data_IF_594656342680
#
_entry.id   IF_594656342680
#
_cell.length_a   1.000
_cell.length_b   1.000
_cell.length_c   1.000
_cell.angle_alpha   90.00
_cell.angle_beta   90.00
_cell.angle_gamma   90.00
#
_symmetry.space_group_name_H-M   'P 1'
#
loop_
_entity.id
_entity.type
_entity.pdbx_description
1 polymer ?
#
# COMPACT_ATOMS: atom_id res chain seq x y z
N UNK A 1 8.80 1.45 -11.42
CA UNK A 1 7.78 2.26 -12.69
C UNK A 1 7.24 3.58 -11.93
N UNK A 2 7.51 4.06 -11.07
CA UNK A 2 7.39 5.74 -10.32
C UNK A 2 8.29 6.60 -11.73
N UNK A 3 9.50 6.13 -11.36
CA UNK A 3 10.49 6.45 -12.79
C UNK A 3 10.33 6.73 -14.15
N UNK A 4 9.42 5.23 -14.57
CA UNK A 4 8.58 5.92 -15.77
C UNK A 4 7.57 6.88 -15.80
N UNK A 5 6.60 7.03 -14.95
CA UNK A 5 5.70 8.11 -14.87
C UNK A 5 6.10 9.48 -15.04
N UNK A 6 7.28 9.47 -13.91
CA UNK A 6 7.91 10.84 -13.95
C UNK A 6 8.36 10.82 -15.20
N UNK A 7 9.22 10.26 -15.66
CA UNK A 7 9.48 10.43 -17.49
C UNK A 7 8.52 10.95 -18.53
N UNK A 8 7.50 10.11 -18.08
CA UNK A 8 6.35 10.25 -19.29
C UNK A 8 5.83 10.89 -19.05
N UNK A 9 5.37 11.98 -17.98
CA UNK A 9 4.69 13.53 -17.60
C UNK A 9 5.84 14.34 -17.68
N UNK A 10 7.05 14.68 -17.81
CA UNK A 10 7.96 15.42 -18.16
C UNK A 10 8.31 15.57 -19.82
N UNK A 11 8.32 14.38 -20.40
CA UNK A 11 8.32 14.54 -22.17
C UNK A 11 7.47 15.35 -22.36
N UNK A 12 6.28 14.60 -22.06
CA UNK A 12 5.04 15.48 -22.37
C UNK A 12 4.39 17.08 -21.63
N UNK A 13 5.24 17.70 -20.55
CA UNK A 13 4.98 18.89 -20.07
C UNK A 13 6.65 19.40 -19.51
N UNK A 14 7.43 19.62 -20.35
CA UNK A 14 8.53 20.19 -20.10
C UNK A 14 9.29 21.25 -18.99
N UNK A 15 7.95 21.82 -19.01
CA UNK A 15 8.06 23.22 -17.86
C UNK A 15 8.27 22.68 -16.56
N UNK A 16 7.80 21.07 -16.40
CA UNK A 16 8.24 20.57 -15.78
C UNK A 16 9.65 19.61 -15.13
N UNK A 17 10.75 19.66 -15.45
CA UNK A 17 11.67 19.27 -16.07
C UNK A 17 12.13 18.96 -14.59
N UNK A 18 12.50 19.79 -13.43
CA UNK A 18 12.50 19.81 -12.48
C UNK A 18 11.68 18.58 -11.55
N UNK A 19 11.64 17.47 -11.10
CA UNK A 19 10.52 16.26 -11.01
C UNK A 19 9.99 16.74 -9.39
N UNK A 20 10.54 17.60 -8.81
CA UNK A 20 10.36 18.21 -7.38
C UNK A 20 9.42 19.13 -7.24
N UNK A 21 9.06 19.82 -8.81
CA UNK A 21 7.79 20.52 -9.04
C UNK A 21 7.11 19.84 -9.53
N UNK A 22 6.55 18.88 -9.53
CA UNK A 22 5.34 18.12 -9.32
C UNK A 22 4.85 17.10 -8.20
N UNK A 23 5.48 17.34 -7.20
CA UNK A 23 5.34 17.23 -5.78
C UNK A 23 3.48 17.42 -5.43
N UNK A 24 2.64 16.69 -5.03
CA UNK A 24 1.47 16.97 -4.93
C UNK A 24 0.61 16.47 -5.82
N UNK A 25 -0.65 17.65 -6.13
CA UNK A 25 -1.63 17.41 -6.82
C UNK A 25 -1.51 18.05 -8.12
N UNK A 26 -1.54 17.18 -9.19
CA UNK A 26 -1.72 17.24 -10.65
C UNK A 26 -1.58 18.79 -11.17
N UNK A 27 -0.38 19.05 -11.35
CA UNK A 27 0.33 20.40 -11.55
C UNK A 27 0.26 20.16 -13.46
N UNK A 28 0.01 19.09 -13.95
CA UNK A 28 0.08 18.91 -15.31
C UNK A 28 -1.13 19.15 -15.88
N UNK A 29 -0.32 19.63 -17.04
CA UNK A 29 -1.95 19.70 -18.13
C UNK A 29 -2.25 19.11 -19.52
N UNK A 30 -1.03 18.35 -19.86
CA UNK A 30 -1.17 16.92 -20.70
C UNK A 30 -0.94 15.94 -20.12
N UNK A 31 -1.27 14.49 -20.96
CA UNK A 31 -1.31 13.53 -20.31
C UNK A 31 0.06 13.13 -21.01
N UNK A 32 0.76 11.95 -19.38
CA UNK A 32 2.07 11.58 -19.86
C UNK A 32 2.06 10.81 -21.58
N UNK A 33 3.50 10.75 -21.79
CA UNK A 33 3.76 9.79 -22.97
C UNK A 33 2.85 8.52 -22.30
N UNK A 34 2.08 7.05 -24.10
CA UNK A 34 1.57 6.23 -23.41
C UNK A 34 2.64 5.50 -22.71
N UNK A 35 1.97 4.98 -21.89
CA UNK A 35 2.90 3.76 -20.87
C UNK A 35 2.55 2.64 -20.87
N UNK A 36 3.14 1.44 -20.90
CA UNK A 36 2.61 -0.08 -21.10
C UNK A 36 2.94 -0.58 -19.52
N UNK A 37 2.11 -1.09 -18.84
CA UNK A 37 3.19 -1.57 -17.46
C UNK A 37 2.68 -3.07 -17.73
N UNK A 38 4.07 -3.57 -17.15
CA UNK A 38 3.75 -5.14 -16.78
C UNK A 38 4.42 -5.37 -15.14
N UNK A 39 3.51 -5.20 -14.06
CA UNK A 39 4.20 -5.52 -13.07
C UNK A 39 4.79 -6.41 -13.16
N UNK A 40 6.03 -6.35 -11.72
CA UNK A 40 6.89 -7.63 -11.65
C UNK A 40 6.50 -7.85 -9.98
N UNK A 41 5.64 -7.31 -9.46
CA UNK A 41 5.95 -7.13 -7.56
C UNK A 41 3.98 -7.45 -7.58
N UNK A 42 3.68 -7.80 -6.70
CA UNK A 42 2.62 -7.64 -6.07
C UNK A 42 2.35 -6.92 -4.55
N UNK A 43 1.98 -5.92 -5.03
CA UNK A 43 2.15 -4.60 -3.67
C UNK A 43 1.90 -3.37 -3.97
N UNK A 44 2.44 -2.42 -4.98
CA UNK A 44 1.89 -1.15 -5.14
C UNK A 44 1.30 -0.81 -5.97
N UNK A 45 0.52 -1.60 -6.88
CA UNK A 45 -0.37 -1.13 -7.80
C UNK A 45 -0.02 -0.42 -8.85
N UNK A 46 1.20 -0.29 -9.07
CA UNK A 46 1.40 1.21 -9.94
C UNK A 46 1.32 1.30 -11.37
N UNK A 47 0.43 0.15 -12.22
CA UNK A 47 0.12 0.20 -13.21
C UNK A 47 -1.00 0.30 -12.83
N UNK A 48 -1.71 0.67 -11.80
CA UNK A 48 -3.42 1.43 -12.49
C UNK A 48 -3.65 2.27 -11.17
N UNK A 49 -2.31 2.94 -10.65
CA UNK A 49 -2.90 4.13 -10.18
C UNK A 49 -2.12 5.64 -10.36
N UNK A 50 -2.66 6.80 -9.83
CA UNK A 50 -2.37 8.18 -10.32
C UNK A 50 -1.55 8.30 -9.56
N UNK A 51 -0.69 7.78 -8.50
CA UNK A 51 0.76 8.26 -7.49
C UNK A 51 2.07 7.45 -8.52
N UNK A 52 2.86 8.59 -8.08
CA UNK A 52 4.34 7.98 -7.88
C UNK A 52 5.28 8.45 -6.94
N UNK A 53 5.89 8.09 -6.47
CA UNK A 53 6.83 8.33 -5.35
C UNK A 53 8.46 8.32 -5.64
N UNK A 54 8.88 9.66 -5.60
CA UNK A 54 9.97 9.80 -5.90
C UNK A 54 10.99 10.33 -4.39
N UNK A 55 12.55 10.11 -4.53
CA UNK A 55 13.44 10.16 -3.19
C UNK A 55 14.25 11.53 -3.31
N UNK A 56 13.71 12.50 -2.49
CA UNK A 56 14.95 13.41 -2.62
C UNK A 56 15.73 13.32 -1.63
N UNK A 57 17.08 13.05 -2.18
CA UNK A 57 18.16 12.74 -1.40
C UNK A 57 18.75 13.80 -0.79
N UNK A 58 18.65 14.92 -1.26
CA UNK A 58 19.04 16.24 -0.44
C UNK A 58 18.58 16.17 1.02
N UNK A 59 17.24 16.03 0.39
CA UNK A 59 16.20 16.60 1.85
C UNK A 59 15.65 15.13 2.81
N UNK A 60 16.64 14.20 2.32
CA UNK A 60 16.65 12.91 2.57
C UNK A 60 14.71 12.60 3.59
N UNK A 61 13.87 12.76 2.24
CA UNK A 61 12.56 12.22 1.96
C UNK A 61 12.23 12.15 1.30
N UNK A 62 10.90 11.10 1.57
CA UNK A 62 10.17 10.88 0.00
C UNK A 62 9.03 12.28 -0.17
N UNK A 63 8.47 12.25 -1.09
CA UNK A 63 7.61 12.56 -1.92
C UNK A 63 7.05 12.37 -3.02
N UNK A 64 5.37 12.51 -2.77
CA UNK A 64 4.24 11.83 -3.69
C UNK A 64 4.00 12.59 -4.56
N UNK A 65 4.11 12.29 -5.53
CA UNK A 65 3.15 13.22 -7.05
C UNK A 65 2.11 12.12 -7.31
N UNK A 66 0.93 12.78 -7.52
CA UNK A 66 -0.51 12.45 -8.02
C UNK A 66 -1.08 12.85 -9.02
N UNK A 67 -0.80 12.38 -9.64
CA UNK A 67 -1.21 13.14 -11.02
C UNK A 67 -2.51 11.77 -12.15
N UNK A 68 -3.32 12.14 -12.55
CA UNK A 68 -4.42 11.46 -13.28
C UNK A 68 -4.00 11.04 -14.84
N UNK A 69 -3.58 12.15 -15.21
CA UNK A 69 -2.28 11.90 -16.57
C UNK A 69 -1.27 10.71 -16.89
N UNK A 70 -0.56 10.21 -15.50
CA UNK A 70 0.37 9.38 -15.68
C UNK A 70 -0.12 7.86 -15.41
N UNK A 71 -1.04 7.76 -15.53
CA UNK A 71 -2.33 6.10 -15.36
C UNK A 71 -1.57 5.71 -16.50
N UNK A 72 -1.15 4.50 -16.34
CA UNK A 72 -0.93 3.14 -17.75
C UNK A 72 -1.98 3.28 -18.64
N UNK A 73 -1.26 3.49 -19.92
CA UNK A 73 -2.80 3.19 -21.06
C UNK A 73 -3.34 1.44 -20.62
N UNK A 74 -2.18 0.78 -20.40
CA UNK A 74 -2.13 -0.43 -20.65
C UNK A 74 -1.55 -1.29 -19.58
N UNK A 75 -2.18 -2.13 -18.58
CA UNK A 75 -1.66 -2.89 -17.78
C UNK A 75 -1.57 -4.51 -17.86
N UNK A 76 -0.75 -5.28 -18.05
CA UNK A 76 -0.63 -6.50 -18.41
C UNK A 76 -0.40 -7.46 -17.14
N UNK A 77 -1.03 -7.54 -16.34
CA UNK A 77 -0.91 -8.27 -14.80
C UNK A 77 -1.08 -9.60 -14.96
N UNK A 78 0.24 -10.24 -15.46
CA UNK A 78 0.59 -11.57 -15.74
C UNK A 78 1.46 -12.51 -14.10
N UNK A 79 0.64 -12.94 -13.44
CA UNK A 79 1.07 -13.56 -12.33
C UNK A 79 2.58 -14.08 -12.73
N UNK A 80 2.48 -15.08 -13.87
CA UNK A 80 4.20 -15.87 -14.22
C UNK A 80 5.37 -14.39 -14.01
N UNK A 81 5.11 -13.28 -14.66
CA UNK A 81 5.81 -12.52 -14.42
C UNK A 81 6.56 -11.85 -12.85
N UNK A 82 5.66 -12.42 -11.72
CA UNK A 82 5.77 -12.08 -10.73
C UNK A 82 6.19 -13.30 -9.86
N UNK A 83 6.56 -14.55 -10.46
CA UNK A 83 6.81 -15.63 -9.63
C UNK A 83 8.05 -15.85 -9.68
N UNK A 84 9.20 -14.70 -10.03
CA UNK A 84 10.64 -14.38 -9.83
C UNK A 84 10.75 -14.17 -8.04
N UNK A 85 10.27 -13.45 -7.84
CA UNK A 85 9.80 -12.49 -6.69
C UNK A 85 10.17 -13.48 -5.38
N UNK A 86 11.72 -13.41 -4.65
CA UNK A 86 12.04 -13.49 -3.36
C UNK A 86 11.16 -14.19 -2.23
N UNK A 87 10.95 -15.15 -1.20
CA UNK A 87 9.37 -15.34 -0.14
C UNK A 87 9.64 -13.74 0.13
N UNK A 88 10.83 -12.97 0.83
CA UNK A 88 10.75 -11.99 2.01
C UNK A 88 10.02 -10.42 0.93
N UNK A 89 10.56 -10.84 -0.26
CA UNK A 89 9.61 -9.65 -1.08
C UNK A 89 8.52 -9.83 -1.32
N UNK A 90 8.15 -10.89 -1.65
CA UNK A 90 6.60 -11.16 -1.92
C UNK A 90 5.87 -11.28 -0.39
N UNK A 91 6.69 -11.68 0.67
CA UNK A 91 6.05 -10.99 1.77
C UNK A 91 5.51 -9.89 2.08
N UNK A 92 6.53 -8.97 1.88
CA UNK A 92 6.79 -7.52 2.31
C UNK A 92 5.62 -7.01 1.18
N UNK A 93 5.98 -6.90 -0.10
CA UNK A 93 4.89 -6.21 -1.23
C UNK A 93 3.46 -6.77 -0.77
N UNK A 94 3.67 -8.02 -0.63
CA UNK A 94 1.89 -8.65 0.11
C UNK A 94 1.01 -7.92 0.89
N UNK A 95 2.23 -7.56 2.11
CA UNK A 95 1.69 -7.15 3.09
C UNK A 95 1.51 -5.42 2.81
N UNK A 96 2.23 -5.11 2.48
CA UNK A 96 1.81 -3.33 1.31
C UNK A 96 0.62 -3.27 1.19
N UNK A 97 0.50 -4.77 -0.37
CA UNK A 97 -1.08 -4.06 -0.33
C UNK A 97 -2.37 -4.66 -0.17
N UNK A 98 -2.16 -5.22 1.26
CA UNK A 98 -2.92 -5.52 2.60
C UNK A 98 -3.14 -4.18 3.39
N UNK A 99 -2.23 -3.44 3.46
CA UNK A 99 -1.74 -2.27 4.04
C UNK A 99 -2.80 -1.36 3.19
N UNK A 100 -2.37 -1.22 1.75
CA UNK A 100 -3.16 -0.42 1.12
C UNK A 100 -4.80 -0.41 0.78
N UNK A 101 -5.58 -1.55 1.19
CA UNK A 101 -6.29 -1.59 0.82
C UNK A 101 -7.72 -1.83 2.11
N UNK A 102 -6.57 -2.13 3.42
CA UNK A 102 -7.22 -1.47 4.52
C UNK A 102 -7.31 -0.12 4.95
N UNK A 103 -6.31 0.52 4.53
CA UNK A 103 -6.16 2.03 4.67
C UNK A 103 -7.01 2.64 3.54
N UNK A 104 -7.27 1.99 2.38
CA UNK A 104 -8.27 2.62 1.24
C UNK A 104 -9.53 2.47 1.59
N UNK A 105 -9.79 1.42 2.45
CA UNK A 105 -10.85 0.97 3.02
C UNK A 105 -11.70 1.91 3.83
N UNK A 106 -10.68 2.14 4.87
CA UNK A 106 -10.82 2.82 6.40
C UNK A 106 -10.83 4.42 6.27
N UNK A 107 -10.39 5.03 5.06
CA UNK A 107 -10.16 6.86 4.82
C UNK A 107 -10.92 7.22 5.13
N UNK A 108 -11.06 8.76 5.11
CA UNK A 108 -12.19 9.66 4.99
C UNK A 108 -12.54 9.45 3.61
N UNK A 109 -11.66 9.78 2.46
CA UNK A 109 -11.58 9.40 1.16
C UNK A 109 -12.92 8.36 0.77
N UNK A 110 -12.92 6.82 1.50
CA UNK A 110 -13.67 5.96 1.21
C UNK A 110 -15.17 6.05 0.46
N UNK A 111 -15.41 5.55 -0.32
CA UNK A 111 -16.81 5.63 -0.88
C UNK A 111 -17.58 4.08 -1.57
N UNK A 112 -18.47 3.64 -1.49
CA UNK A 112 -19.42 2.48 -1.59
C UNK A 112 -18.17 1.74 -3.25
N UNK A 113 -17.45 2.59 -4.29
CA UNK A 113 -17.17 1.75 -5.26
C UNK A 113 -15.94 1.56 -4.62
N UNK A 114 -14.91 2.19 -3.80
CA UNK A 114 -13.77 2.20 -3.58
C UNK A 114 -13.96 0.57 -2.54
N UNK A 115 -15.22 0.87 -1.80
CA UNK A 115 -15.21 -0.21 -0.40
C UNK A 115 -15.56 -1.61 -1.08
N UNK A 116 -16.12 -1.74 -2.82
CA UNK A 116 -16.15 -3.04 -3.25
C UNK A 116 -14.97 -3.06 -3.65
N UNK A 117 -14.02 -2.63 -3.74
CA UNK A 117 -12.29 -3.45 -4.35
C UNK A 117 -11.62 -3.32 -3.53
N UNK A 118 -11.84 -2.91 -2.41
CA UNK A 118 -10.68 -2.96 -1.58
C UNK A 118 -11.12 -3.91 -0.47
N UNK A 119 -12.54 -4.31 0.13
CA UNK A 119 -12.86 -5.63 0.46
C UNK A 119 -12.85 -6.76 -0.19
N UNK A 120 -12.39 -7.06 -1.85
CA UNK A 120 -12.48 -7.95 -2.38
C UNK A 120 -10.98 -7.80 -2.41
N UNK A 121 -9.99 -7.31 -2.61
CA UNK A 121 -8.72 -7.00 -2.58
C UNK A 121 -7.88 -7.91 -1.32
N UNK A 122 -8.79 -7.46 -0.05
CA UNK A 122 -8.30 -7.99 1.56
C UNK A 122 -8.60 -9.45 1.28
N UNK A 123 -10.05 -9.51 0.91
CA UNK A 123 -10.23 -11.50 0.83
C UNK A 123 -9.30 -12.03 -0.26
N UNK A 124 -8.91 -11.48 -1.24
CA UNK A 124 -7.90 -11.93 -2.27
C UNK A 124 -6.07 -12.50 -1.44
N UNK A 125 -6.11 -11.11 -0.89
CA UNK A 125 -4.92 -11.39 0.10
C UNK A 125 -4.86 -12.02 0.99
N UNK A 126 -5.78 -11.71 1.81
CA UNK A 126 -5.70 -12.87 3.29
C UNK A 126 -5.46 -14.11 2.55
N UNK A 127 -6.68 -14.80 1.57
CA UNK A 127 -6.31 -16.50 1.02
C UNK A 127 -5.18 -16.72 0.25
N UNK A 128 -4.27 -15.33 -0.18
CA UNK A 128 -3.37 -16.12 -1.24
C UNK A 128 -1.80 -15.38 -0.96
N UNK A 129 -2.06 -14.98 -0.21
CA UNK A 129 -0.34 -14.45 0.51
C UNK A 129 0.58 -15.31 0.91
N UNK A 130 -0.13 -16.36 1.76
CA UNK A 130 0.95 -17.82 2.00
C UNK A 130 1.25 -18.64 0.62
N UNK A 131 0.31 -18.75 -0.19
CA UNK A 131 0.98 -19.41 -1.18
C UNK A 131 1.69 -19.12 -2.01
N UNK A 132 1.51 -17.98 -2.04
CA UNK A 132 2.60 -16.54 -2.97
C UNK A 132 3.89 -16.95 -2.77
N UNK A 133 4.14 -16.68 -1.48
CA UNK A 133 5.29 -16.68 -1.04
C UNK A 133 5.85 -18.03 -0.92
N UNK A 134 4.94 -19.28 -0.56
CA UNK A 134 5.32 -20.70 -1.07
C UNK A 134 5.43 -20.81 -2.69
N UNK A 135 5.26 -19.99 -3.35
CA UNK A 135 4.87 -19.81 -5.11
C UNK A 135 4.30 -20.72 -5.54
N UNK A 136 3.13 -20.76 -5.24
CA UNK A 136 2.07 -21.62 -5.74
C UNK A 136 1.30 -20.54 -6.77
N UNK A 137 1.08 -21.27 -7.98
CA UNK A 137 0.44 -20.69 -9.09
C UNK A 137 -1.08 -19.86 -8.55
N UNK A 138 -1.51 -20.67 -7.39
CA UNK A 138 -2.90 -19.83 -7.36
C UNK A 138 -2.73 -18.94 -6.36
N UNK A 139 -1.28 -18.94 -5.56
CA UNK A 139 -1.15 -17.70 -4.61
C UNK A 139 -0.77 -16.65 -5.64
N UNK A 140 0.07 -16.66 -6.28
CA UNK A 140 0.43 -15.77 -7.39
C UNK A 140 -0.49 -15.23 -7.98
N UNK A 141 -1.40 -15.72 -8.63
CA UNK A 141 -2.64 -15.24 -9.42
C UNK A 141 -3.89 -14.45 -8.54
N UNK A 142 -4.08 -15.02 -7.32
CA UNK A 142 -4.74 -14.00 -6.23
C UNK A 142 -3.87 -13.25 -5.90
N UNK A 143 -2.56 -12.98 -5.86
CA UNK A 143 -2.04 -11.68 -5.09
C UNK A 143 -2.05 -10.86 -6.58
N UNK A 144 -1.96 -11.25 -7.60
CA UNK A 144 -1.71 -10.18 -8.79
C UNK A 144 -2.82 -9.84 -8.90
N UNK A 145 -4.33 -10.38 -8.71
CA UNK A 145 -5.13 -9.65 -8.64
C UNK A 145 -5.90 -9.06 -7.58
N UNK A 146 -5.54 -9.37 -6.37
CA UNK A 146 -5.39 -8.73 -5.19
C UNK A 146 -5.08 -7.43 -5.05
N UNK A 147 -3.71 -7.08 -5.54
CA UNK A 147 -3.12 -6.25 -5.46
C UNK A 147 -3.59 -4.74 -6.68
N UNK A 148 -3.82 -5.60 -7.62
CA UNK A 148 -4.15 -4.60 -8.53
C UNK A 148 -5.91 -4.14 -8.37
N UNK A 149 -6.81 -5.05 -7.57
CA UNK A 149 -7.94 -4.61 -7.14
C UNK A 149 -7.62 -3.29 -5.49
N UNK A 150 -7.12 -3.50 -5.39
CA UNK A 150 -6.22 -2.77 -4.06
C UNK A 150 -5.74 -1.24 -4.79
N UNK A 151 -5.50 -1.16 -5.62
CA UNK A 151 -4.68 0.14 -6.53
C UNK A 151 -6.04 0.71 -7.37
N UNK A 152 -6.88 -0.04 -7.49
CA UNK A 152 -8.48 1.03 -8.33
C UNK A 152 -8.84 1.13 -7.08
N UNK A 153 -8.57 0.86 -5.44
CA UNK A 153 -9.62 1.42 -4.76
C UNK A 153 -8.72 2.47 -4.15
N UNK A 154 -7.70 2.13 -3.65
CA UNK A 154 -7.16 3.31 -2.82
C UNK A 154 -7.09 4.69 -3.49
N UNK A 155 -6.07 4.65 -5.11
CA UNK A 155 -5.72 5.44 -6.21
C UNK A 155 -7.34 6.88 -5.94
N UNK A 156 -8.35 5.92 -5.63
CA UNK A 156 -9.41 6.93 -5.73
C UNK A 156 -9.76 7.15 -4.30
N UNK A 157 -9.35 6.89 -3.47
CA UNK A 157 -10.13 7.13 -2.20
C UNK A 157 -8.74 7.76 -0.97
N UNK A 158 -7.80 7.47 -1.03
CA UNK A 158 -6.52 7.72 -0.67
C UNK A 158 -5.91 6.41 0.15
N UNK A 159 -5.21 6.91 1.28
CA UNK A 159 -4.32 6.40 2.40
C UNK A 159 -4.69 6.50 3.57
N UNK A 160 -3.87 6.12 4.36
CA UNK A 160 -3.74 6.90 5.85
C UNK A 160 -2.64 6.84 6.72
N UNK A 161 -2.02 7.05 7.80
CA UNK A 161 -0.62 7.36 8.91
C UNK A 161 -0.25 6.27 8.53
N UNK A 162 -0.36 4.95 8.32
CA UNK A 162 0.23 3.86 8.15
C UNK A 162 1.51 4.19 7.06
N UNK A 163 1.36 4.71 5.89
CA UNK A 163 1.87 5.02 4.65
C UNK A 163 2.76 6.51 5.07
N UNK A 164 1.86 7.22 5.71
CA UNK A 164 2.98 8.42 5.99
C UNK A 164 3.70 8.15 7.08
N UNK A 165 3.69 7.34 8.13
CA UNK A 165 4.80 7.09 9.14
C UNK A 165 6.00 5.83 8.14
N UNK A 166 5.18 5.45 6.88
CA UNK A 166 6.78 4.50 6.80
C UNK A 166 7.16 5.21 5.33
N UNK A 167 6.80 6.28 5.20
CA UNK A 167 7.79 7.09 4.11
C UNK A 167 8.81 7.27 4.90
N UNK A 168 8.44 8.25 5.92
CA UNK A 168 9.62 8.61 7.10
C UNK A 168 11.03 7.60 7.57
N UNK A 169 10.31 6.06 7.45
CA UNK A 169 11.05 5.06 8.04
C UNK A 169 12.23 4.55 6.90
N UNK A 170 11.46 4.62 5.60
CA UNK A 170 12.15 4.31 3.86
C UNK A 170 13.16 5.54 3.98
N UNK A 171 12.94 7.17 3.80
CA UNK A 171 13.51 7.85 4.01
C UNK A 171 14.63 8.26 4.42
N UNK A 172 14.67 7.75 6.16
CA UNK A 172 15.60 8.07 6.84
C UNK A 172 16.94 6.40 7.32
N UNK A 173 16.06 5.48 7.16
CA UNK A 173 17.02 4.32 7.60
C UNK A 173 16.87 3.38 5.72
N UNK A 174 16.56 3.83 4.98
CA UNK A 174 15.94 3.14 3.77
C UNK A 174 15.30 1.80 4.19
N UNK A 175 14.57 1.58 5.09
CA UNK A 175 13.56 0.41 5.50
C UNK A 175 12.70 -0.14 4.17
N UNK A 176 12.75 -1.59 3.76
CA UNK A 176 11.51 -1.65 2.77
C UNK A 176 10.08 -1.58 3.54
N UNK A 177 9.79 -0.64 2.36
CA UNK A 177 8.59 -0.15 2.62
C UNK A 177 7.63 -0.98 3.28
N UNK A 178 7.08 -2.07 2.38
CA UNK A 178 6.22 -3.23 2.83
C UNK A 178 6.27 -3.97 4.14
N UNK A 179 7.73 -3.50 4.37
CA UNK A 179 7.88 -4.11 5.92
C UNK A 179 7.57 -3.30 6.57
N UNK A 180 7.79 -1.87 6.51
CA UNK A 180 7.52 -0.65 7.77
C UNK A 180 6.32 -0.99 7.68
N UNK A 181 5.26 -0.83 6.48
CA UNK A 181 3.97 -0.74 6.37
C UNK A 181 3.12 -2.10 7.13
N UNK A 182 3.93 -3.50 7.12
CA UNK A 182 3.49 -4.26 7.70
C UNK A 182 3.49 -4.78 9.31
N UNK A 183 4.26 -3.69 9.81
CA UNK A 183 4.99 -3.42 11.32
C UNK A 183 4.19 -2.55 11.72
N UNK A 184 3.48 -1.16 11.29
CA UNK A 184 2.63 -0.37 11.92
C UNK A 184 1.41 -0.73 11.69
N UNK A 185 1.20 -1.02 10.74
CA UNK A 185 -0.59 -1.66 10.34
C UNK A 185 -1.32 -2.16 11.78
N UNK A 186 -0.67 -2.74 12.17
CA UNK A 186 -1.92 -3.74 13.80
C UNK A 186 -1.82 -2.09 14.69
N UNK A 187 -0.87 -1.79 14.74
CA UNK A 187 -0.77 -0.43 16.08
C UNK A 187 -1.46 0.75 15.43
N UNK A 188 -1.71 1.04 13.97
CA UNK A 188 -2.51 2.46 13.34
C UNK A 188 -3.61 1.75 13.65
N UNK A 189 -3.99 0.22 13.15
CA UNK A 189 -5.66 -0.29 12.85
C UNK A 189 -6.12 -0.43 15.14
N UNK A 190 -5.56 -0.13 15.64
CA UNK A 190 -5.77 -0.22 16.95
C UNK A 190 -6.01 0.96 17.96
N UNK A 191 -5.32 2.09 16.91
CA UNK A 191 -5.84 3.63 17.13
C UNK A 191 -6.69 4.54 16.82
N UNK A 192 -6.84 3.18 15.34
CA UNK A 192 -8.18 4.39 14.68
C UNK A 192 -9.13 3.06 15.55
N UNK A 193 -8.93 2.36 16.14
CA UNK A 193 -10.47 1.20 15.73
C UNK A 193 -11.56 2.10 16.08
N UNK A 194 -11.89 2.86 17.30
CA UNK A 194 -12.96 3.72 17.39
C UNK A 194 -13.33 4.57 16.41
N UNK A 195 -12.53 5.26 15.93
CA UNK A 195 -13.05 5.97 14.90
C UNK A 195 -13.78 5.05 13.64
N UNK A 196 -12.80 4.01 13.27
CA UNK A 196 -12.81 3.42 12.30
C UNK A 196 -14.93 2.93 12.28
N UNK A 197 -15.17 2.04 13.12
CA UNK A 197 -16.24 1.38 14.15
C UNK A 197 -16.42 0.36 13.16
N UNK A 198 -17.79 -0.14 12.53
CA UNK A 198 -18.19 -1.44 11.90
C UNK A 198 -17.11 -1.84 10.66
N UNK A 199 -17.02 -0.56 9.94
CA UNK A 199 -15.97 -1.58 8.85
C UNK A 199 -14.63 -2.56 9.42
N UNK A 200 -14.26 -2.70 10.85
CA UNK A 200 -13.29 -3.76 11.72
C UNK A 200 -13.69 -5.07 11.33
N UNK A 201 -15.36 -4.80 11.61
CA UNK A 201 -16.28 -6.17 11.54
C UNK A 201 -15.94 -6.96 9.88
N UNK A 202 -16.53 -6.06 8.82
CA UNK A 202 -16.31 -6.32 7.61
C UNK A 202 -14.33 -6.94 7.03
N UNK A 203 -13.46 -6.16 7.72
CA UNK A 203 -12.36 -6.43 6.99
C UNK A 203 -11.94 -7.69 8.13
N UNK A 204 -12.23 -7.83 9.16
CA UNK A 204 -12.23 -9.12 10.07
C UNK A 204 -12.83 -10.49 9.21
N UNK A 205 -14.17 -10.16 8.63
CA UNK A 205 -14.74 -11.14 7.37
C UNK A 205 -14.01 -11.29 6.28
N UNK A 206 -13.65 -10.17 5.45
CA UNK A 206 -12.52 -10.07 4.48
C UNK A 206 -11.30 -10.91 5.08
N UNK A 207 -10.73 -11.02 5.96
CA UNK A 207 -9.52 -11.68 6.55
C UNK A 207 -9.92 -13.33 6.97
N UNK A 208 -11.04 -13.47 6.82
CA UNK A 208 -11.67 -14.78 6.60
C UNK A 208 -11.92 -15.06 8.12
N UNK A 209 -12.23 -14.30 9.20
CA UNK A 209 -12.51 -14.69 10.63
C UNK A 209 -14.05 -15.29 10.66
N UNK A 210 -14.15 -16.35 11.00
CA UNK A 210 -15.47 -16.96 10.96
C UNK A 210 -16.44 -15.73 12.21
N UNK A 211 -17.80 -16.00 11.73
CA UNK A 211 -18.82 -15.80 12.96
C UNK A 211 -18.80 -14.14 13.32
N UNK A 212 -17.87 -12.94 12.44
CA UNK A 212 -18.48 -11.94 12.69
C UNK A 212 -19.39 -11.12 12.90
N UNK A 213 -20.14 -11.70 11.97
CA UNK A 213 -21.80 -11.49 12.59
C UNK A 213 -22.56 -11.38 13.71
N UNK A 214 -21.63 -12.15 14.96
CA UNK A 214 -22.38 -12.42 16.18
C UNK A 214 -21.31 -11.46 17.52
N UNK A 215 -20.09 -11.34 16.34
CA UNK A 215 -19.33 -10.32 17.40
C UNK A 215 -19.80 -8.99 18.32
N UNK A 216 -19.30 -9.18 19.27
CA UNK A 216 -19.30 -7.95 20.10
C UNK A 216 -18.30 -6.69 19.39
N UNK A 217 -18.22 -5.13 19.23
CA UNK A 217 -17.55 -4.23 18.91
C UNK A 217 -15.99 -4.63 19.17
N UNK A 218 -15.70 -4.73 20.66
CA UNK A 218 -14.38 -4.90 20.65
C UNK A 218 -14.07 -6.56 20.51
N UNK A 219 -14.37 -7.23 19.72
CA UNK A 219 -14.23 -8.90 19.91
C UNK A 219 -13.74 -8.48 18.75
N UNK A 220 -14.76 -7.96 17.13
CA UNK A 220 -14.62 -7.90 15.66
C UNK A 220 -13.62 -6.97 15.38
N UNK A 221 -13.31 -5.89 16.69
CA UNK A 221 -12.08 -5.29 16.19
C UNK A 221 -10.69 -5.76 16.55
N UNK A 222 -10.70 -6.74 17.55
CA UNK A 222 -9.33 -7.43 17.90
C UNK A 222 -8.97 -8.45 17.05
N UNK A 223 -9.91 -9.01 16.33
CA UNK A 223 -9.92 -10.12 15.54
C UNK A 223 -9.58 -9.83 14.18
N UNK A 224 -10.07 -8.93 13.73
CA UNK A 224 -9.25 -7.83 12.53
C UNK A 224 -7.26 -7.53 12.70
N UNK A 225 -7.36 -6.90 14.13
CA UNK A 225 -5.98 -6.95 13.95
C UNK A 225 -4.97 -8.07 14.46
N UNK A 226 -5.68 -9.05 14.89
CA UNK A 226 -5.13 -10.36 15.13
C UNK A 226 -4.61 -11.30 13.85
N UNK A 227 -6.01 -11.06 12.97
CA UNK A 227 -6.07 -11.46 11.60
C UNK A 227 -4.80 -11.06 11.12
N UNK A 228 -4.71 -9.84 10.64
CA UNK A 228 -3.42 -9.00 10.37
C UNK A 228 -2.10 -9.46 11.05
N UNK A 229 -2.04 -9.18 12.22
CA UNK A 229 -0.40 -9.96 13.19
C UNK A 229 -0.93 -11.43 12.48
N UNK A 230 -1.20 -11.98 12.61
CA UNK A 230 -1.06 -13.60 12.20
C UNK A 230 -0.79 -14.17 11.40
N UNK A 231 -1.48 -13.03 9.52
CA UNK A 231 -0.83 -13.08 8.53
C UNK A 231 0.48 -12.75 8.35
N UNK A 232 0.57 -11.16 8.84
CA UNK A 232 2.21 -10.79 9.16
C UNK A 232 3.38 -12.16 9.39
N UNK A 233 3.19 -12.74 10.55
CA UNK A 233 3.48 -13.70 11.39
C UNK A 233 4.02 -14.87 10.01
N UNK A 234 2.96 -15.57 9.92
CA UNK A 234 2.89 -16.62 9.18
C UNK A 234 3.94 -16.38 7.95
N UNK A 235 3.79 -15.00 7.15
CA UNK A 235 4.74 -14.73 6.26
C UNK A 235 6.21 -14.18 6.47
N UNK A 236 6.26 -14.10 7.93
CA UNK A 236 7.94 -14.22 8.03
C UNK A 236 8.13 -12.54 8.13
N UNK A 237 7.57 -11.37 7.90
CA UNK A 237 6.88 -10.53 8.94
C UNK A 237 8.09 -9.93 10.02
N UNK A 238 9.12 -9.52 10.11
CA UNK A 238 10.00 -8.78 11.59
C UNK A 238 8.50 -8.01 12.61
N UNK A 239 8.32 -8.65 13.42
CA UNK A 239 7.85 -8.44 15.12
C UNK A 239 8.22 -6.60 15.02
N UNK A 240 8.75 -5.90 15.14
CA UNK A 240 8.94 -4.40 15.35
C UNK A 240 10.27 -3.87 14.30
N UNK A 241 10.19 -2.43 14.95
CA UNK A 241 11.01 -1.91 14.35
C UNK A 241 12.32 -1.58 15.71
N UNK A 242 12.38 -2.12 16.37
CA UNK A 242 13.76 -1.86 17.45
C UNK A 242 14.62 -1.90 17.08
N UNK A 243 15.53 -2.76 16.26
CA UNK A 243 16.76 -2.95 15.83
C UNK A 243 16.81 -2.28 14.37
N UNK A 244 15.41 -0.94 13.80
CA UNK A 244 15.74 -0.02 12.85
C UNK A 244 15.82 1.26 13.28
N UNK A 245 14.68 1.30 14.57
CA UNK A 245 14.58 3.41 14.70
C UNK A 245 15.46 3.27 16.20
N UNK A 246 16.35 4.32 15.75
CA UNK A 246 16.94 4.86 17.11
C UNK A 246 15.58 5.46 17.63
N UNK A 247 15.85 6.08 19.22
CA UNK A 247 14.92 6.57 19.81
C UNK A 247 14.98 8.13 20.27
N UNK A 248 16.58 8.60 19.10
CA UNK A 248 16.32 10.04 19.25
C UNK A 248 15.69 10.85 18.09
N UNK A 249 15.38 9.70 16.93
CA UNK A 249 15.04 10.00 15.64
C UNK A 249 13.25 9.95 16.04
N UNK A 250 12.60 9.36 16.71
CA UNK A 250 11.27 9.75 16.94
C UNK A 250 10.56 10.60 16.69
N UNK A 251 10.67 11.83 16.90
CA UNK A 251 10.45 13.28 16.83
C UNK A 251 10.25 13.66 15.90
N UNK A 252 11.90 13.47 14.64
CA UNK A 252 11.92 13.84 13.32
C UNK A 252 10.88 12.95 12.48
N UNK A 253 10.59 11.27 12.72
CA UNK A 253 9.65 10.48 12.17
C UNK A 253 8.04 11.13 12.32
N UNK A 254 8.18 11.47 13.84
CA UNK A 254 6.83 11.68 13.90
C UNK A 254 6.37 13.34 13.44
N UNK A 255 6.87 13.79 13.40
CA UNK A 255 6.68 15.48 12.71
C UNK A 255 6.69 15.25 10.91
N UNK A 256 7.82 13.89 10.58
CA UNK A 256 7.85 13.51 9.09
C UNK A 256 6.43 12.86 8.57
N UNK A 257 5.90 12.92 9.17
CA UNK A 257 4.36 11.74 9.47
C UNK A 257 3.43 12.48 9.31
N UNK A 258 3.30 13.47 9.98
CA UNK A 258 2.19 14.46 10.41
C UNK A 258 2.05 15.48 8.80
N UNK A 259 3.48 15.50 8.63
CA UNK A 259 3.61 16.45 7.10
C UNK A 259 3.76 16.00 5.75
N UNK A 260 3.40 14.42 6.12
CA UNK A 260 3.13 13.67 4.65
C UNK A 260 1.25 13.38 4.18
N UNK A 261 0.55 13.98 5.95
CA UNK A 261 -0.85 13.17 6.13
C UNK A 261 -1.70 14.56 4.87
#
# INVERSE_FOLDING_TARGET
MDTSKAIGIIIANPEFEDVRSLEGLSATKKPSVPIFAIPTTAGTAAEVTINYVITDVEKKRKFVCVDPHDIPVVAFVDPDMMSSMPKGLTASTGMDALTHAIEGYTTKGANTITDMFNLKAIELIAKSLRGAVENTAEGREGMALGQYLTGMGFSNCGLGIVHSMAHGLGALYDTPHGVANAIILPTVMEYNKEAVGEKLRDVAKAMGVPGTEKMSKEEYQKAAIDAVKKLAEDVGIPKDLKNIVKPEDVDFLSQSAMDDA
#
